data_IF_141426835368
#
_entry.id   IF_141426835368
#
_cell.length_a   1.000
_cell.length_b   1.000
_cell.length_c   1.000
_cell.angle_alpha   90.00
_cell.angle_beta   90.00
_cell.angle_gamma   90.00
#
_symmetry.space_group_name_H-M   'P 1'
#
loop_
_entity.id
_entity.type
_entity.pdbx_description
1 polymer ?
#
# COMPACT_ATOMS: atom_id res chain seq x y z
N UNK A 1 5.74 5.81 11.85
CA UNK A 1 4.94 5.53 10.79
C UNK A 1 5.31 6.80 9.53
N UNK A 2 5.86 7.89 9.51
CA UNK A 2 6.54 8.22 8.15
C UNK A 2 7.76 7.09 8.18
N UNK A 3 8.60 6.91 8.54
CA UNK A 3 9.93 6.13 8.54
C UNK A 3 9.41 5.01 7.11
N UNK A 4 8.51 4.29 8.16
CA UNK A 4 7.88 2.96 7.55
C UNK A 4 7.53 3.13 5.99
N UNK A 5 6.42 3.80 6.26
CA UNK A 5 6.39 4.54 4.81
C UNK A 5 6.79 4.63 3.50
N UNK A 6 8.00 5.59 4.17
CA UNK A 6 9.25 5.42 3.05
C UNK A 6 9.83 3.87 2.67
N UNK A 7 9.83 3.52 3.65
CA UNK A 7 10.42 1.69 3.61
C UNK A 7 9.71 1.23 3.17
N UNK A 8 8.60 1.00 2.97
CA UNK A 8 7.53 0.24 1.88
C UNK A 8 7.67 0.57 0.30
N UNK A 9 8.06 2.29 0.06
CA UNK A 9 7.68 3.14 -1.03
C UNK A 9 9.03 2.74 -1.91
N UNK A 10 9.86 2.37 -0.63
CA UNK A 10 11.70 2.01 -1.57
C UNK A 10 11.24 0.40 -1.67
N UNK A 11 10.83 -0.08 -1.12
CA UNK A 11 10.82 -1.57 -1.49
C UNK A 11 9.99 -1.86 -2.91
N UNK A 12 8.41 -1.16 -2.94
CA UNK A 12 7.71 -1.43 -4.13
C UNK A 12 8.80 -0.40 -5.45
N UNK A 13 9.24 0.34 -5.01
CA UNK A 13 10.47 0.83 -5.97
C UNK A 13 11.50 0.13 -6.61
N UNK A 14 11.71 -0.66 -5.58
CA UNK A 14 13.19 -1.71 -6.15
C UNK A 14 12.74 -2.90 -6.81
N UNK A 15 11.26 -3.17 -6.53
CA UNK A 15 10.68 -4.45 -7.13
C UNK A 15 9.73 -3.60 -8.75
N UNK A 16 10.51 -2.52 -8.96
CA UNK A 16 10.37 -1.76 -10.65
C UNK A 16 8.75 -1.44 -10.30
N UNK A 17 7.98 -1.54 -9.21
CA UNK A 17 6.39 -1.02 -9.05
C UNK A 17 6.23 0.37 -9.35
N UNK A 18 5.76 1.36 -9.72
CA UNK A 18 5.37 2.37 -9.82
C UNK A 18 4.25 3.09 -8.70
N UNK A 19 4.74 3.43 -7.80
CA UNK A 19 3.90 4.02 -6.61
C UNK A 19 3.59 6.06 -6.84
N UNK A 20 2.70 5.89 -7.45
CA UNK A 20 2.57 7.16 -7.79
C UNK A 20 1.88 8.13 -6.66
N UNK A 21 1.12 8.01 -5.88
CA UNK A 21 1.01 8.91 -4.52
C UNK A 21 1.77 8.52 -3.11
N UNK A 22 2.16 9.28 -2.46
CA UNK A 22 2.91 9.26 -1.14
C UNK A 22 1.56 9.13 -0.23
N UNK A 23 0.33 9.54 -0.20
CA UNK A 23 -0.68 9.36 0.62
C UNK A 23 -0.89 8.42 1.05
N UNK A 24 -1.40 7.50 -0.49
CA UNK A 24 -1.32 5.95 -0.57
C UNK A 24 -0.78 4.99 0.01
N UNK A 25 0.51 5.50 0.02
CA UNK A 25 1.90 5.07 0.37
C UNK A 25 1.60 4.78 2.41
N UNK A 26 1.20 5.75 2.64
CA UNK A 26 0.55 6.12 4.08
C UNK A 26 -0.36 5.50 4.44
N UNK A 27 -1.27 5.48 3.63
CA UNK A 27 -2.72 4.99 3.94
C UNK A 27 -2.69 3.57 4.38
N UNK A 28 -2.18 2.56 2.95
CA UNK A 28 -1.36 1.58 3.48
C UNK A 28 -0.90 0.61 4.12
N UNK A 29 0.07 1.68 4.34
CA UNK A 29 1.14 1.14 5.87
C UNK A 29 0.04 1.20 6.96
N UNK A 30 -0.72 2.28 7.23
CA UNK A 30 -1.27 2.36 8.48
C UNK A 30 -2.11 0.88 8.47
N UNK A 31 -2.62 0.71 6.97
CA UNK A 31 -3.48 -0.23 7.14
C UNK A 31 -3.22 -1.94 7.55
N UNK A 32 -1.47 -1.96 7.01
CA UNK A 32 -0.78 -3.30 7.44
C UNK A 32 -0.22 -3.07 8.94
N UNK A 33 0.14 -1.68 9.07
CA UNK A 33 0.54 -1.95 11.34
C UNK A 33 -1.19 -2.27 11.94
N UNK A 34 -2.05 -1.88 11.64
CA UNK A 34 -2.75 -1.69 12.78
C UNK A 34 -3.70 -3.24 12.24
N UNK A 35 -3.00 -4.04 11.19
CA UNK A 35 -4.61 -4.67 10.54
C UNK A 35 -5.32 -5.40 10.62
N UNK A 36 -5.75 -3.46 9.53
CA UNK A 36 -6.92 -3.24 8.74
C UNK A 36 -7.19 -3.66 7.53
N UNK A 37 -8.36 -3.99 7.54
CA UNK A 37 -8.84 -3.62 6.08
C UNK A 37 -8.70 -2.68 4.85
N UNK A 38 -8.24 -2.22 4.23
CA UNK A 38 -8.80 -0.92 3.53
C UNK A 38 -9.84 -1.69 2.56
N UNK A 39 -11.17 -0.78 2.38
CA UNK A 39 -11.99 -0.42 1.47
C UNK A 39 -11.37 0.41 0.63
N UNK A 40 -11.27 0.13 -0.96
CA UNK A 40 -11.23 1.37 -1.66
C UNK A 40 -11.64 1.02 -2.79
N UNK A 41 -11.34 1.83 -4.07
CA UNK A 41 -11.53 1.78 -5.60
C UNK A 41 -10.56 1.47 -6.41
N UNK A 42 -9.12 2.20 -5.80
CA UNK A 42 -7.92 2.66 -6.79
C UNK A 42 -7.34 1.50 -6.56
N UNK A 43 -6.94 1.18 -8.09
CA UNK A 43 -6.00 0.17 -8.18
C UNK A 43 -4.45 0.43 -7.66
N UNK A 44 -4.26 1.71 -7.46
CA UNK A 44 -2.70 1.98 -6.54
C UNK A 44 -2.17 1.12 -5.65
N UNK A 45 -3.57 0.62 -4.83
CA UNK A 45 -2.89 -0.53 -3.49
C UNK A 45 -3.45 -1.24 -3.69
N UNK A 46 -3.14 -1.96 -4.90
CA UNK A 46 -2.94 -3.35 -5.33
C UNK A 46 -1.51 -4.00 -5.48
N UNK A 47 -0.53 -3.25 -5.38
CA UNK A 47 0.97 -4.28 -5.14
C UNK A 47 1.17 -3.89 -3.54
N UNK A 48 0.91 -3.07 -2.86
CA UNK A 48 0.63 -3.17 -1.16
C UNK A 48 0.14 -4.33 -1.20
N UNK A 49 -1.00 -4.62 -1.47
CA UNK A 49 -1.64 -6.21 -1.34
C UNK A 49 -1.06 -7.03 -2.10
N UNK A 50 -0.23 -6.94 -3.03
CA UNK A 50 0.49 -8.34 -3.75
C UNK A 50 1.78 -8.44 -2.77
N UNK A 51 2.53 -7.07 -2.84
CA UNK A 51 3.95 -7.29 -1.97
C UNK A 51 4.13 -7.25 -0.99
N UNK A 52 2.96 -6.18 0.00
CA UNK A 52 3.14 -5.70 1.70
C UNK A 52 1.94 -6.47 2.40
N UNK A 53 1.49 -7.25 1.93
CA UNK A 53 0.21 -8.22 3.00
C UNK A 53 -1.24 -6.96 3.02
N UNK A 54 -0.92 -6.02 2.63
CA UNK A 54 -2.17 -5.33 2.68
C UNK A 54 -3.77 -6.19 2.50
N UNK A 55 -4.30 -6.12 3.42
CA UNK A 55 -6.00 -6.58 3.36
C UNK A 55 -6.89 -5.94 2.62
N UNK A 56 -7.72 -6.15 1.67
CA UNK A 56 -8.21 -5.29 0.59
C UNK A 56 -10.11 -6.19 0.68
N UNK A 57 -10.85 -5.14 1.52
CA UNK A 57 -12.09 -5.58 1.71
C UNK A 57 -13.21 -5.38 -0.23
N UNK A 58 -12.50 -4.60 -0.72
CA UNK A 58 -13.19 -4.54 -2.20
C UNK A 58 -12.08 -3.68 -3.13
N UNK A 59 -11.72 -4.42 -4.11
CA UNK A 59 -11.27 -3.32 -5.52
C UNK A 59 -11.47 -3.21 -6.32
N UNK A 60 -11.73 -2.39 -7.25
CA UNK A 60 -12.43 -2.55 -8.76
C UNK A 60 -11.07 -3.25 -9.51
N UNK A 61 -11.93 -4.14 -9.81
CA UNK A 61 -10.45 -5.37 -10.80
C UNK A 61 -10.52 -4.85 -12.56
#
# INVERSE_FOLDING_TARGET
MAVKAADNFRRLRAMGVRVRKTIDTLIATRCIEDRLTLLHADKDFEPFAEHLGLKVAYSQS
#
